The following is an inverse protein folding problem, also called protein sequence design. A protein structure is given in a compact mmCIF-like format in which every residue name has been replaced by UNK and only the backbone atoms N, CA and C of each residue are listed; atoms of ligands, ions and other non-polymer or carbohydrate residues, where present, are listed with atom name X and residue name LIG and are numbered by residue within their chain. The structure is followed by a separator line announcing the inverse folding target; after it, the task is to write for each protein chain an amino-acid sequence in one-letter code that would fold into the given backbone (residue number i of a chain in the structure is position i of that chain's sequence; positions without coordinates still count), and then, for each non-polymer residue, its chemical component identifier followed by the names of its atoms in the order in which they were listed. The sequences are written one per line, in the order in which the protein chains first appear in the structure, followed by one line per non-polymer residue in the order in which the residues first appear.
data_IF_327250500314
#
_entry.id   IF_327250500314
#
_cell.length_a   1.000
_cell.length_b   1.000
_cell.length_c   1.000
_cell.angle_alpha   90.00
_cell.angle_beta   90.00
_cell.angle_gamma   90.00
#
_symmetry.space_group_name_H-M   'P 1'
#
loop_
_entity.id
_entity.type
_entity.pdbx_description
1 polymer ?
#
# COMPACT_ATOMS: atom_id res chain seq x y z
N UNK A 1 55.08 39.49 -5.81
CA UNK A 1 55.32 39.59 -4.17
C UNK A 1 54.38 38.45 -3.71
N UNK A 2 55.08 37.26 -3.76
CA UNK A 2 54.26 36.06 -2.77
C UNK A 2 54.85 36.06 -1.57
N UNK A 3 53.70 36.15 -0.48
CA UNK A 3 53.30 36.14 0.81
C UNK A 3 52.81 34.68 1.28
N UNK A 4 54.16 33.54 1.06
CA UNK A 4 53.73 32.70 2.01
C UNK A 4 54.07 32.41 3.84
N UNK A 5 53.63 32.41 4.80
CA UNK A 5 53.22 31.67 5.63
C UNK A 5 52.88 32.24 7.17
N UNK A 6 51.43 31.44 7.58
CA UNK A 6 51.23 31.19 8.72
C UNK A 6 50.32 29.93 8.64
N UNK A 7 51.40 29.13 9.93
CA UNK A 7 50.72 27.40 10.47
C UNK A 7 49.73 27.14 11.38
N UNK A 8 49.28 26.03 10.83
CA UNK A 8 48.39 25.27 11.90
C UNK A 8 47.12 25.79 12.64
N UNK A 9 46.05 25.51 12.04
CA UNK A 9 45.00 24.93 13.70
C UNK A 9 44.21 23.68 13.48
N UNK A 10 45.12 22.59 13.68
CA UNK A 10 44.18 21.58 14.01
C UNK A 10 43.05 21.69 14.96
N UNK A 11 42.01 21.94 14.19
CA UNK A 11 40.16 21.79 15.10
C UNK A 11 40.12 20.73 14.75
N UNK A 12 40.15 19.77 16.59
CA UNK A 12 39.19 18.38 16.66
C UNK A 12 37.68 18.80 16.38
N UNK A 13 36.86 18.31 15.79
CA UNK A 13 35.92 18.14 15.99
C UNK A 13 34.85 16.49 15.52
N UNK A 14 35.80 15.44 16.24
CA UNK A 14 35.58 14.31 16.01
C UNK A 14 34.23 14.08 16.70
N UNK A 15 32.48 13.47 16.71
CA UNK A 15 31.55 12.91 16.92
C UNK A 15 29.92 13.92 16.96
N UNK A 16 29.03 13.41 16.02
CA UNK A 16 28.34 13.15 16.69
C UNK A 16 27.59 11.92 15.64
N UNK A 17 27.49 11.29 15.64
CA UNK A 17 27.14 9.91 15.62
C UNK A 17 25.33 9.78 15.64
N UNK A 18 24.70 9.50 14.46
CA UNK A 18 23.36 9.46 15.03
C UNK A 18 22.76 10.39 13.98
N UNK A 19 22.76 10.52 12.96
CA UNK A 19 21.01 10.25 12.34
C UNK A 19 20.53 9.45 12.12
N UNK A 20 19.73 9.44 13.19
CA UNK A 20 18.68 8.59 13.68
C UNK A 20 18.10 8.08 12.00
N UNK A 21 18.20 7.52 11.35
CA UNK A 21 17.56 6.49 9.87
C UNK A 21 16.33 6.51 11.28
N UNK A 22 15.32 7.15 11.05
CA UNK A 22 14.20 6.92 11.25
C UNK A 22 13.81 5.98 10.06
N UNK A 23 14.22 4.54 9.80
CA UNK A 23 14.46 3.49 8.65
C UNK A 23 13.26 3.94 7.76
N UNK A 24 13.56 4.57 6.40
CA UNK A 24 12.79 4.91 5.70
C UNK A 24 11.58 4.04 5.66
N UNK A 25 10.52 4.88 6.40
CA UNK A 25 9.19 4.32 6.38
C UNK A 25 8.74 4.54 4.82
N UNK A 26 8.89 3.40 4.10
CA UNK A 26 7.89 3.27 2.91
C UNK A 26 6.82 4.32 2.88
N UNK A 27 6.09 4.77 2.49
CA UNK A 27 5.04 5.56 2.39
C UNK A 27 3.82 4.24 2.70
N UNK A 28 2.97 4.15 3.72
CA UNK A 28 2.40 2.94 4.00
C UNK A 28 1.78 3.09 2.18
N UNK A 29 1.88 2.15 1.40
CA UNK A 29 1.37 1.64 0.24
C UNK A 29 0.17 1.73 0.27
N UNK A 30 -0.57 3.12 -0.85
CA UNK A 30 -1.72 3.72 -0.94
C UNK A 30 -2.62 2.98 -1.46
N UNK A 31 -2.05 1.76 -1.69
CA UNK A 31 -3.29 0.44 -2.44
C UNK A 31 -3.40 -0.53 -1.12
N UNK A 32 -3.14 -0.21 -0.05
CA UNK A 32 -3.34 -1.19 1.21
C UNK A 32 -4.97 -0.89 2.27
N UNK A 33 -5.15 0.26 1.96
CA UNK A 33 -6.53 0.76 2.39
C UNK A 33 -7.62 0.20 1.30
N UNK A 34 -6.93 -0.09 -0.12
CA UNK A 34 -8.34 -0.83 -0.49
C UNK A 34 -8.92 -1.65 -0.63
N UNK A 35 -10.25 -2.27 -0.36
CA UNK A 35 -10.68 -4.01 -0.36
C UNK A 35 -11.65 -3.65 -1.51
N UNK A 36 -12.07 -4.58 -1.91
CA UNK A 36 -12.55 -5.69 -2.96
C UNK A 36 -13.96 -6.30 -2.28
N UNK A 37 -15.03 -5.41 -2.71
CA UNK A 37 -16.42 -5.78 -2.60
C UNK A 37 -16.84 -6.69 -3.06
N UNK A 38 -17.51 -7.38 -2.43
CA UNK A 38 -18.23 -8.99 -2.76
C UNK A 38 -16.71 -10.15 -2.16
N UNK A 39 -15.35 -9.60 -1.43
CA UNK A 39 -14.65 -10.85 -1.20
C UNK A 39 -14.77 -11.69 -1.26
N UNK A 40 -15.99 -12.22 -0.32
CA UNK A 40 -16.20 -13.23 0.42
C UNK A 40 -16.84 -14.32 -0.73
N UNK A 41 -17.62 -13.79 -1.45
CA UNK A 41 -18.34 -14.38 -2.61
C UNK A 41 -16.91 -14.66 -3.68
N UNK A 42 -16.71 -13.78 -4.03
CA UNK A 42 -15.55 -13.68 -5.30
C UNK A 42 -14.54 -14.92 -5.07
N UNK A 43 -13.93 -14.57 -3.16
CA UNK A 43 -12.61 -15.72 -2.89
C UNK A 43 -13.12 -16.46 -1.58
N UNK A 44 -13.87 -17.34 -1.63
CA UNK A 44 -14.17 -17.65 -0.76
C UNK A 44 -13.32 -18.48 0.54
N UNK A 45 -11.89 -19.09 -0.40
CA UNK A 45 -11.02 -19.88 0.63
C UNK A 45 -10.20 -19.15 1.25
N UNK A 46 -10.02 -17.20 0.75
CA UNK A 46 -9.21 -16.43 1.58
C UNK A 46 -9.82 -16.59 3.06
N UNK A 47 -10.85 -17.10 3.26
CA UNK A 47 -11.20 -16.73 5.01
C UNK A 47 -10.92 -18.22 5.34
N UNK A 48 -10.23 -19.02 5.28
CA UNK A 48 -10.28 -20.36 5.87
C UNK A 48 -9.94 -20.02 7.17
N UNK A 49 -10.45 -20.95 7.80
CA UNK A 49 -9.88 -21.43 9.33
C UNK A 49 -7.81 -21.67 9.79
N UNK A 50 -8.00 -21.11 10.52
CA UNK A 50 -6.63 -21.96 11.15
C UNK A 50 -6.54 -23.24 11.65
N UNK A 51 -5.83 -23.87 11.03
CA UNK A 51 -5.82 -25.59 11.13
C UNK A 51 -5.96 -26.47 10.30
N UNK A 52 -6.89 -25.62 8.51
CA UNK A 52 -7.12 -26.80 7.72
C UNK A 52 -6.16 -27.03 6.87
N UNK A 53 -6.78 -27.93 6.33
CA UNK A 53 -5.94 -29.19 5.04
C UNK A 53 -4.88 -28.42 4.07
N UNK A 54 -3.40 -29.31 4.15
CA UNK A 54 -2.47 -28.28 3.00
C UNK A 54 -2.98 -28.07 2.02
N UNK A 55 -4.81 -28.58 1.10
CA UNK A 55 -5.10 -28.24 0.27
C UNK A 55 -5.62 -27.57 0.27
N UNK A 56 -6.70 -27.05 0.93
CA UNK A 56 -7.29 -25.70 1.37
C UNK A 56 -6.30 -24.65 1.62
N UNK A 57 -5.03 -24.85 2.11
CA UNK A 57 -4.08 -23.92 2.46
C UNK A 57 -3.46 -23.26 1.15
N UNK A 58 -3.42 -24.33 0.55
CA UNK A 58 -3.17 -24.04 -1.41
C UNK A 58 -3.82 -23.17 -2.05
N UNK A 59 -5.03 -23.93 -1.52
CA UNK A 59 -6.54 -22.88 -2.65
C UNK A 59 -6.79 -21.35 -2.06
N UNK A 60 -6.28 -21.43 -0.30
CA UNK A 60 -6.28 -20.26 0.04
C UNK A 60 -5.03 -18.93 -0.56
N UNK A 61 -4.13 -19.66 -0.92
CA UNK A 61 -2.85 -18.95 -1.15
C UNK A 61 -3.10 -17.86 -2.89
N UNK A 62 -3.60 -19.25 -3.46
CA UNK A 62 -3.74 -19.33 -4.98
C UNK A 62 -5.31 -18.32 -4.96
N UNK A 63 -6.18 -18.00 -4.33
CA UNK A 63 -7.02 -17.19 -4.37
C UNK A 63 -6.58 -15.72 -3.80
N UNK A 64 -5.66 -15.70 -2.48
CA UNK A 64 -5.28 -14.51 -2.54
C UNK A 64 -4.13 -13.61 -3.82
N UNK A 65 -3.28 -14.63 -4.50
CA UNK A 65 -2.74 -14.16 -5.69
C UNK A 65 -3.57 -13.51 -6.23
N UNK A 66 -4.50 -14.46 -7.11
CA UNK A 66 -5.42 -14.08 -7.93
C UNK A 66 -6.58 -12.75 -8.13
N UNK A 67 -6.65 -12.70 -6.42
CA UNK A 67 -7.09 -11.01 -5.52
C UNK A 67 -6.27 -10.05 -5.90
N UNK A 68 -4.99 -10.26 -5.30
CA UNK A 68 -3.89 -9.12 -5.35
C UNK A 68 -3.66 -8.87 -6.89
N UNK A 69 -3.35 -9.77 -8.04
CA UNK A 69 -3.03 -9.76 -9.49
C UNK A 69 -4.09 -8.93 -9.82
N UNK A 70 -5.55 -9.11 -9.34
CA UNK A 70 -6.59 -8.36 -9.88
C UNK A 70 -6.67 -7.30 -9.27
N UNK A 71 -6.14 -6.53 -8.23
CA UNK A 71 -6.12 -5.00 -7.09
C UNK A 71 -5.04 -4.68 -8.37
N UNK A 72 -3.63 -5.29 -8.74
CA UNK A 72 -2.96 -4.50 -9.55
C UNK A 72 -3.30 -3.95 -10.80
N UNK A 73 -3.29 -5.09 -11.48
CA UNK A 73 -4.46 -4.70 -12.82
C UNK A 73 -5.71 -3.47 -12.57
N UNK A 74 -6.48 -3.78 -11.98
CA UNK A 74 -7.09 -2.50 -11.58
C UNK A 74 -6.97 -1.24 -11.69
N UNK A 75 -6.18 -1.45 -10.78
CA UNK A 75 -4.73 0.00 -10.36
C UNK A 75 -4.58 0.58 -11.35
N UNK A 76 -3.67 -0.18 -12.17
CA UNK A 76 -2.89 0.01 -13.21
C UNK A 76 -3.75 0.54 -14.34
N UNK A 77 -4.79 -0.37 -14.71
CA UNK A 77 -5.83 0.34 -15.69
C UNK A 77 -6.64 2.02 -15.44
N UNK A 78 -6.71 2.02 -14.29
CA UNK A 78 -7.41 2.96 -13.66
C UNK A 78 -6.09 4.64 -13.85
N UNK A 79 -4.93 4.39 -13.95
CA UNK A 79 -3.89 4.93 -13.74
C UNK A 79 -3.75 5.70 -12.44
N UNK A 80 -4.00 4.30 -11.77
CA UNK A 80 -3.85 4.49 -10.31
C UNK A 80 -2.09 4.22 -9.61
N UNK A 81 -1.32 5.15 -8.74
CA UNK A 81 -0.27 4.68 -8.46
C UNK A 81 -0.42 4.37 -7.30
N UNK A 82 0.23 2.60 -6.67
CA UNK A 82 -0.20 1.80 -5.76
C UNK A 82 0.89 2.63 -4.61
N UNK A 83 1.78 2.85 -4.85
CA UNK A 83 3.01 3.43 -3.48
C UNK A 83 2.21 5.01 -3.40
N UNK A 84 2.07 5.88 -4.66
CA UNK A 84 1.54 7.27 -4.25
C UNK A 84 0.20 7.51 -4.01
N UNK A 85 -0.73 6.88 -4.41
CA UNK A 85 -2.13 7.17 -4.17
C UNK A 85 -2.26 7.25 -5.64
N UNK A 86 -3.78 7.36 -5.83
CA UNK A 86 -4.55 8.05 -7.37
C UNK A 86 -4.93 9.64 -6.99
N UNK A 87 -5.52 10.07 -8.04
CA UNK A 87 -6.30 11.30 -8.14
C UNK A 87 -7.70 11.24 -8.19
N UNK A 88 -8.34 11.70 -7.70
CA UNK A 88 -9.66 11.74 -7.85
C UNK A 88 -10.28 11.00 -8.68
N UNK A 89 -10.07 11.00 -10.16
CA UNK A 89 -10.25 10.48 -11.24
C UNK A 89 -9.80 8.71 -11.53
N UNK A 90 -8.59 8.78 -10.96
CA UNK A 90 -8.00 7.37 -10.39
C UNK A 90 -8.80 6.58 -9.62
N UNK A 91 -9.50 7.18 -8.15
CA UNK A 91 -10.34 6.70 -7.22
C UNK A 91 -11.33 6.21 -7.36
N UNK A 92 -12.23 7.11 -8.65
CA UNK A 92 -13.01 7.00 -8.77
C UNK A 92 -13.82 5.82 -9.71
N UNK A 93 -12.24 5.44 -10.71
CA UNK A 93 -12.38 4.34 -11.42
C UNK A 93 -11.94 3.36 -10.67
N UNK A 94 -10.99 3.03 -9.80
CA UNK A 94 -11.20 1.72 -8.76
C UNK A 94 -12.14 1.37 -8.19
N UNK A 95 -13.22 2.87 -8.10
CA UNK A 95 -14.18 2.49 -7.41
C UNK A 95 -15.36 1.60 -8.12
N UNK A 96 -15.73 2.07 -9.32
CA UNK A 96 -16.35 1.61 -10.35
C UNK A 96 -16.18 0.06 -10.88
N UNK A 97 -14.67 -0.44 -10.39
CA UNK A 97 -13.92 -1.60 -10.42
C UNK A 97 -14.56 -2.77 -9.21
N UNK A 98 -15.42 -2.24 -8.42
CA UNK A 98 -15.33 -2.71 -6.78
C UNK A 98 -14.46 -3.01 -5.85
N UNK A 99 -13.75 -1.51 -6.27
CA UNK A 99 -13.24 -1.46 -4.90
C UNK A 99 -13.33 -0.35 -3.45
N UNK A 100 -13.22 -0.11 -2.61
CA UNK A 100 -13.35 0.72 -1.97
C UNK A 100 -11.97 1.13 -0.49
N UNK A 101 -11.74 1.84 -0.65
CA UNK A 101 -11.22 3.02 0.78
C UNK A 101 -11.45 2.34 2.33
N UNK A 102 -11.44 1.38 3.10
CA UNK A 102 -11.32 0.85 3.88
C UNK A 102 -10.97 1.93 5.38
N UNK A 103 -9.73 2.48 5.39
CA UNK A 103 -9.15 3.46 6.38
C UNK A 103 -9.45 4.83 5.55
N UNK A 104 -9.94 5.71 7.04
CA UNK A 104 -10.25 7.41 6.30
C UNK A 104 -10.17 7.73 4.90
N UNK A 105 -11.68 6.90 4.44
CA UNK A 105 -11.99 6.74 3.15
C UNK A 105 -12.85 8.44 3.45
N UNK A 106 -13.70 8.76 2.30
CA UNK A 106 -14.35 10.43 2.04
C UNK A 106 -15.56 9.94 2.87
N UNK A 107 -15.72 8.47 2.03
CA UNK A 107 -17.37 7.88 2.08
C UNK A 107 -17.14 7.28 3.44
N UNK A 108 -18.37 7.82 4.52
CA UNK A 108 -18.15 6.80 5.76
C UNK A 108 -18.33 5.62 5.56
N UNK A 109 -17.98 4.27 6.23
CA UNK A 109 -17.72 3.29 6.51
C UNK A 109 -19.42 2.99 6.40
N UNK A 110 -20.52 3.06 7.02
CA UNK A 110 -21.91 2.93 6.33
C UNK A 110 -22.43 2.95 5.14
N UNK A 111 -21.62 4.09 3.78
CA UNK A 111 -21.77 3.70 2.77
C UNK A 111 -21.08 3.03 2.12
N UNK A 112 -19.94 2.47 2.37
CA UNK A 112 -19.06 1.39 1.47
C UNK A 112 -20.06 0.15 0.88
N UNK A 113 -21.42 -0.07 1.82
CA UNK A 113 -22.27 -0.45 1.01
C UNK A 113 -23.08 -0.35 -0.27
N UNK A 114 -23.19 0.83 -0.07
CA UNK A 114 -24.78 1.33 -1.32
C UNK A 114 -22.95 1.33 -2.59
N UNK A 115 -21.54 1.35 -2.53
CA UNK A 115 -20.54 1.64 -3.29
C UNK A 115 -20.74 -0.16 -3.97
N UNK A 116 -20.55 -1.19 -3.21
CA UNK A 116 -20.47 -2.11 -3.19
C UNK A 116 -21.91 -2.82 -3.50
N UNK A 117 -22.88 -2.42 -3.94
CA UNK A 117 -23.91 -2.68 -4.76
C UNK A 117 -24.22 -2.71 -5.71
N UNK A 118 -23.06 -2.41 -6.55
CA UNK A 118 -23.10 -2.53 -8.08
C UNK A 118 -23.12 -4.43 -7.92
N UNK A 119 -24.18 -5.12 -8.38
CA UNK A 119 -24.57 -6.42 -8.94
C UNK A 119 -24.67 -6.62 -10.58
#
# INVERSE_FOLDING_TARGET
MMKTATVLALGLSTLAAGCTFEGFRLPPDAALDWKLCNERKIYPDIHIPPGESIERQREMLRQMGLRDKRKDDDMYACGYNPIAGGGREADACVRKKGWYVWRNDIFPENKIYEQCQHD
#
